data_IF_482120789706
#
_entry.id   IF_482120789706
#
_cell.length_a   1.000
_cell.length_b   1.000
_cell.length_c   1.000
_cell.angle_alpha   90.00
_cell.angle_beta   90.00
_cell.angle_gamma   90.00
#
_symmetry.space_group_name_H-M   'P 1'
#
loop_
_entity.id
_entity.type
_entity.pdbx_description
1 polymer ?
#
# COMPACT_ATOMS: atom_id res chain seq x y z
N UNK A 1 5.38 -11.46 4.60
CA UNK A 1 5.11 -10.45 3.24
C UNK A 1 4.03 -9.82 3.06
N UNK A 2 4.52 -8.78 2.39
CA UNK A 2 3.28 -7.81 2.66
C UNK A 2 2.98 -7.30 1.12
N UNK A 3 1.54 -7.46 0.68
CA UNK A 3 1.31 -6.87 -0.65
C UNK A 3 0.50 -5.17 -0.67
N UNK A 4 1.57 -3.95 -1.15
CA UNK A 4 0.88 -3.21 -1.22
C UNK A 4 0.68 -2.42 -2.58
N UNK A 5 -0.64 -1.84 -2.43
CA UNK A 5 -1.41 -1.49 -3.91
C UNK A 5 -1.21 -0.45 -3.68
N UNK A 6 -0.95 0.88 -5.26
CA UNK A 6 -0.80 2.25 -5.38
C UNK A 6 1.12 2.34 -4.64
N UNK A 7 1.63 1.31 -4.42
CA UNK A 7 3.25 2.03 -4.00
C UNK A 7 3.65 3.09 -4.49
N UNK A 8 3.36 3.62 -4.85
CA UNK A 8 4.11 5.02 -6.04
C UNK A 8 3.24 6.11 -5.15
N UNK A 9 2.29 6.10 -4.41
CA UNK A 9 1.07 7.01 -3.56
C UNK A 9 1.83 7.43 -2.61
N UNK A 10 1.73 8.81 -2.20
CA UNK A 10 2.20 8.95 -0.54
C UNK A 10 1.89 8.03 0.56
N UNK A 11 1.24 7.28 1.04
CA UNK A 11 0.93 5.66 1.71
C UNK A 11 1.55 4.94 1.26
N UNK A 12 1.35 4.19 -0.15
CA UNK A 12 2.26 3.61 -0.66
C UNK A 12 3.41 3.48 -0.68
N UNK A 13 4.43 4.70 -0.71
CA UNK A 13 5.78 4.88 -0.19
C UNK A 13 6.26 4.69 1.48
N UNK A 14 5.32 5.48 1.80
CA UNK A 14 5.63 5.19 3.63
C UNK A 14 5.62 3.47 3.97
N UNK A 15 4.01 2.99 3.18
CA UNK A 15 4.64 1.84 3.71
C UNK A 15 5.20 0.62 3.22
N UNK A 16 6.00 0.41 1.71
CA UNK A 16 6.64 0.19 1.63
C UNK A 16 8.19 0.25 2.29
N UNK A 17 8.93 1.18 2.73
CA UNK A 17 9.92 1.33 3.60
C UNK A 17 9.53 1.54 4.81
N UNK A 18 8.27 1.21 5.53
CA UNK A 18 8.06 0.46 6.89
C UNK A 18 8.33 -1.21 6.56
N UNK A 19 7.54 -1.72 5.71
CA UNK A 19 7.53 -2.97 5.47
C UNK A 19 9.19 -3.94 5.48
N UNK A 20 10.19 -2.67 4.76
CA UNK A 20 11.59 -2.55 4.55
C UNK A 20 12.38 -2.71 6.36
N UNK A 21 12.07 -1.37 6.97
CA UNK A 21 12.18 -1.51 7.75
C UNK A 21 12.09 -2.33 9.34
N UNK A 22 10.98 -2.96 9.12
CA UNK A 22 10.77 -3.83 9.82
C UNK A 22 11.43 -5.55 9.68
N UNK A 23 12.51 -5.53 8.30
CA UNK A 23 13.28 -6.70 7.93
C UNK A 23 11.79 -7.70 7.32
N UNK A 24 10.66 -7.38 7.16
CA UNK A 24 9.67 -7.94 6.28
C UNK A 24 10.20 -7.45 4.54
N UNK A 25 9.30 -8.37 3.83
CA UNK A 25 9.05 -8.28 1.78
C UNK A 25 8.58 -7.77 1.38
N UNK A 26 8.59 -7.07 0.19
CA UNK A 26 7.69 -6.56 0.00
C UNK A 26 7.01 -6.98 -1.16
N UNK A 27 6.10 -7.47 -1.77
CA UNK A 27 5.49 -6.95 -3.06
C UNK A 27 4.60 -5.46 -3.37
N UNK A 28 4.73 -5.09 -4.76
CA UNK A 28 4.74 -3.70 -4.65
C UNK A 28 3.91 -3.32 -6.03
N UNK A 29 2.26 -3.08 -6.00
CA UNK A 29 2.28 -2.50 -7.53
C UNK A 29 1.85 -1.21 -7.52
N UNK A 30 2.12 -1.01 -9.07
CA UNK A 30 2.41 0.60 -9.57
C UNK A 30 1.87 0.43 -10.96
N UNK A 31 2.02 1.89 -12.16
CA UNK A 31 2.23 1.65 -13.08
C UNK A 31 3.25 1.91 -13.89
N UNK A 32 3.71 1.63 -15.51
CA UNK A 32 5.10 1.60 -15.87
C UNK A 32 6.08 2.13 -15.79
N UNK A 33 5.80 3.74 -15.18
CA UNK A 33 6.63 4.61 -15.41
C UNK A 33 6.83 5.01 -14.02
N UNK A 34 6.59 3.81 -13.03
CA UNK A 34 6.96 4.33 -11.68
C UNK A 34 7.63 3.29 -11.09
N UNK A 35 7.78 2.03 -11.58
CA UNK A 35 8.44 0.88 -11.56
C UNK A 35 9.78 0.70 -10.74
N UNK A 36 10.51 1.58 -11.37
CA UNK A 36 11.77 2.09 -11.13
C UNK A 36 12.20 2.90 -9.62
N UNK A 37 11.13 3.70 -9.42
CA UNK A 37 10.62 4.47 -8.14
C UNK A 37 10.54 3.62 -7.05
N UNK A 38 9.44 2.68 -7.27
CA UNK A 38 8.78 2.20 -6.42
C UNK A 38 10.07 0.42 -6.16
N UNK A 39 11.22 0.62 -7.09
CA UNK A 39 12.10 -0.63 -7.06
C UNK A 39 12.92 0.31 -6.18
N UNK A 40 13.39 1.05 -6.41
CA UNK A 40 14.53 2.21 -5.03
C UNK A 40 13.76 2.55 -3.87
N UNK A 41 12.79 1.95 -3.44
CA UNK A 41 12.27 2.12 -2.27
C UNK A 41 12.58 1.07 -1.38
N UNK A 42 13.28 -0.09 -2.35
CA UNK A 42 13.53 -1.57 -1.73
C UNK A 42 12.41 -2.21 -2.11
N UNK A 43 11.24 -2.42 -2.19
CA UNK A 43 10.28 -3.02 -2.77
C UNK A 43 10.97 -4.58 -3.18
N UNK A 44 10.75 -5.61 -3.45
CA UNK A 44 11.87 -6.88 -3.29
C UNK A 44 11.07 -7.63 -4.48
N UNK A 45 9.90 -7.34 -4.71
CA UNK A 45 8.85 -7.34 -6.20
C UNK A 45 8.01 -6.24 -6.10
N UNK A 46 8.40 -5.78 -7.97
CA UNK A 46 7.74 -4.67 -8.73
C UNK A 46 6.64 -5.51 -9.51
N UNK A 47 5.28 -5.25 -9.58
CA UNK A 47 4.06 -5.58 -10.35
C UNK A 47 4.24 -4.56 -11.21
N UNK A 48 4.05 -3.88 -12.43
CA UNK A 48 3.54 -3.36 -13.17
C UNK A 48 2.06 -3.74 -13.67
N UNK A 49 1.15 -3.03 -12.93
CA UNK A 49 -0.18 -3.72 -12.95
C UNK A 49 -1.05 -3.22 -14.40
N UNK A 50 -0.40 -2.51 -14.53
CA UNK A 50 -1.30 -2.52 -16.34
C UNK A 50 -1.00 -3.49 -17.66
N UNK A 51 0.20 -4.39 -17.00
CA UNK A 51 0.95 -5.67 -17.94
C UNK A 51 0.94 -6.92 -17.31
N UNK A 52 1.16 -6.71 -16.24
CA UNK A 52 1.52 -7.87 -15.16
C UNK A 52 0.26 -8.55 -14.20
N UNK A 53 0.29 -9.54 -13.84
CA UNK A 53 -0.93 -10.27 -12.95
C UNK A 53 -0.13 -10.20 -11.81
N UNK A 54 -0.46 -9.47 -10.77
CA UNK A 54 -0.39 -9.39 -8.91
C UNK A 54 -0.22 -11.04 -8.42
N UNK A 55 -1.20 -11.48 -8.61
CA UNK A 55 -2.02 -12.54 -8.01
C UNK A 55 -0.89 -13.72 -8.85
N UNK A 56 -0.27 -13.93 -9.83
CA UNK A 56 1.14 -14.45 -10.23
C UNK A 56 1.74 -14.36 -9.87
N UNK A 57 2.42 -12.82 -9.78
CA UNK A 57 3.54 -12.39 -8.97
C UNK A 57 3.57 -12.22 -7.35
N UNK A 58 2.88 -12.49 -6.84
CA UNK A 58 2.59 -13.30 -5.31
C UNK A 58 2.64 -14.70 -5.45
N UNK A 59 1.89 -15.58 -5.76
CA UNK A 59 2.25 -16.40 -6.27
C UNK A 59 3.62 -17.12 -6.11
N UNK A 60 4.74 -16.52 -7.44
CA UNK A 60 5.62 -16.34 -7.68
C UNK A 60 6.75 -16.21 -6.34
N UNK A 61 6.66 -14.83 -6.12
CA UNK A 61 7.29 -14.71 -5.17
C UNK A 61 7.11 -15.59 -3.89
N UNK A 62 6.15 -15.97 -3.12
CA UNK A 62 5.46 -16.68 -1.45
C UNK A 62 5.72 -18.05 -1.67
N UNK A 63 6.20 -18.62 -3.42
CA UNK A 63 6.23 -20.42 -3.58
C UNK A 63 4.88 -20.47 -3.22
N UNK A 64 3.66 -20.14 -3.80
CA UNK A 64 2.26 -20.37 -3.65
C UNK A 64 1.42 -20.03 -2.11
N UNK A 65 2.37 -19.96 -1.40
CA UNK A 65 1.76 -19.13 0.14
C UNK A 65 1.22 -18.25 0.43
N UNK A 66 1.36 -17.20 -0.37
CA UNK A 66 0.77 -15.67 -0.15
C UNK A 66 1.09 -14.81 0.27
N UNK A 67 0.85 -13.84 0.87
CA UNK A 67 1.17 -12.75 1.31
C UNK A 67 0.14 -12.58 2.70
N UNK A 68 1.21 -12.01 3.86
CA UNK A 68 0.47 -11.89 5.27
C UNK A 68 -0.26 -11.01 5.33
N UNK A 69 -0.24 -9.86 4.76
CA UNK A 69 -0.80 -8.27 4.77
C UNK A 69 -0.93 -7.83 3.66
N UNK A 70 -2.06 -7.08 3.43
CA UNK A 70 -2.56 -6.54 2.35
C UNK A 70 -2.32 -5.16 2.45
N UNK A 71 -2.38 -4.01 1.75
CA UNK A 71 -2.99 -2.82 2.49
C UNK A 71 -3.16 -2.50 1.23
N UNK A 72 -4.68 -2.08 0.94
CA UNK A 72 -5.66 -1.89 -0.06
C UNK A 72 -6.26 -0.37 -0.09
N UNK A 73 -5.57 0.13 -0.93
CA UNK A 73 -6.23 1.69 -1.47
C UNK A 73 -7.82 1.52 -2.36
N UNK A 74 -7.41 0.40 -3.33
CA UNK A 74 -8.10 0.32 -4.49
C UNK A 74 -9.25 -0.02 -4.59
N UNK A 75 -10.05 -0.96 -4.13
CA UNK A 75 -10.73 -1.93 -3.51
C UNK A 75 -11.26 -2.29 -4.80
N UNK A 76 -12.90 -2.32 -4.95
CA UNK A 76 -13.41 -2.79 -6.08
C UNK A 76 -12.96 -4.27 -6.02
N UNK A 77 -12.29 -4.36 -7.57
CA UNK A 77 -12.30 -5.99 -8.50
C UNK A 77 -10.96 -6.13 -7.84
N UNK A 78 -10.19 -5.71 -7.19
CA UNK A 78 -9.11 -6.01 -6.21
C UNK A 78 -8.94 -6.62 -5.54
N UNK A 79 -10.71 -6.98 -4.86
CA UNK A 79 -10.82 -7.75 -3.20
C UNK A 79 -10.95 -9.27 -3.45
N UNK A 80 -11.01 -9.72 -4.64
CA UNK A 80 -10.92 -11.22 -5.01
C UNK A 80 -9.87 -11.95 -5.47
N UNK A 81 -9.16 -10.71 -6.18
CA UNK A 81 -7.39 -11.29 -6.34
C UNK A 81 -7.00 -10.59 -5.23
N UNK A 82 -6.96 -9.79 -4.27
CA UNK A 82 -6.51 -9.91 -3.12
C UNK A 82 -6.65 -11.45 -1.69
N UNK A 83 -7.90 -11.92 -1.91
CA UNK A 83 -8.10 -12.69 -1.39
C UNK A 83 -7.26 -13.95 -1.43
N UNK A 84 -7.45 -14.14 -2.90
CA UNK A 84 -6.33 -15.15 -3.80
C UNK A 84 -5.16 -15.10 -3.59
N UNK A 85 -4.24 -13.77 -2.97
CA UNK A 85 -3.45 -13.30 -3.19
C UNK A 85 -2.77 -13.57 -1.50
N UNK A 86 -3.90 -14.00 -0.53
CA UNK A 86 -3.27 -13.95 1.12
C UNK A 86 -3.58 -14.98 1.33
N UNK A 87 -2.13 -15.04 2.48
CA UNK A 87 -1.58 -16.11 3.10
C UNK A 87 -3.08 -16.95 4.39
N UNK A 88 -2.73 -17.88 4.64
CA UNK A 88 -3.73 -18.38 5.65
C UNK A 88 -3.34 -17.47 6.72
N UNK A 89 -4.66 -17.41 7.68
CA UNK A 89 -4.89 -16.04 8.71
C UNK A 89 -4.05 -14.91 8.31
N UNK A 90 -3.84 -14.34 7.23
CA UNK A 90 -3.42 -12.93 6.73
C UNK A 90 -4.62 -11.87 6.64
N UNK A 91 -4.19 -10.30 6.33
CA UNK A 91 -5.08 -9.84 6.76
C UNK A 91 -5.01 -8.90 5.52
N UNK A 92 -6.51 -8.53 5.60
CA UNK A 92 -6.25 -7.37 3.89
C UNK A 92 -7.13 -6.43 4.93
N UNK A 93 -6.25 -5.15 4.73
CA UNK A 93 -6.56 -3.60 5.12
C UNK A 93 -7.29 -2.81 4.07
N UNK A 94 -8.21 -2.54 4.39
CA UNK A 94 -8.86 -1.67 3.12
C UNK A 94 -8.76 -0.03 3.64
N UNK A 95 -7.81 0.70 3.15
CA UNK A 95 -7.89 2.18 3.36
C UNK A 95 -8.37 2.85 2.65
N UNK A 96 -9.14 2.58 1.22
CA UNK A 96 -9.28 3.22 0.64
C UNK A 96 -10.14 2.62 -0.78
N UNK A 97 -10.84 3.59 -1.89
CA UNK A 97 -12.23 2.64 -2.39
C UNK A 97 -11.70 3.22 -4.14
N UNK A 98 -10.42 3.87 -4.50
CA UNK A 98 -10.57 4.22 -5.43
C UNK A 98 -10.91 3.60 -7.20
N UNK A 99 -11.07 2.57 -6.49
CA UNK A 99 -11.73 1.55 -7.94
C UNK A 99 -13.34 0.87 -7.46
N UNK A 100 -13.36 1.86 -6.75
CA UNK A 100 -14.87 1.56 -6.36
C UNK A 100 -15.30 0.78 -4.86
N UNK A 101 -16.38 1.16 -3.88
CA UNK A 101 -16.95 0.70 -2.85
C UNK A 101 -18.18 -0.25 -2.77
N UNK A 102 -18.66 -0.68 -3.79
CA UNK A 102 -19.80 -1.81 -3.89
C UNK A 102 -18.72 -2.76 -5.02
N UNK A 103 -18.82 -4.09 -4.51
CA UNK A 103 -18.06 -5.18 -4.96
C UNK A 103 -19.05 -6.15 -5.20
N UNK A 104 -19.29 -7.14 -5.90
CA UNK A 104 -19.70 -8.58 -5.60
C UNK A 104 -18.37 -9.19 -5.17
N UNK A 105 -18.67 -9.76 -4.19
CA UNK A 105 -17.51 -10.53 -3.31
C UNK A 105 -18.02 -12.31 -3.02
N UNK A 106 -17.32 -13.14 -3.69
CA UNK A 106 -17.32 -14.63 -3.09
C UNK A 106 -16.79 -14.87 -1.68
N UNK A 107 -17.83 -14.82 -0.85
CA UNK A 107 -17.02 -14.66 1.25
C UNK A 107 -16.86 -16.42 0.97
N UNK A 108 -17.46 -16.78 0.36
CA UNK A 108 -17.24 -18.93 -0.10
C UNK A 108 -15.00 -18.97 0.20
N UNK A 109 -14.41 -17.83 -0.78
CA UNK A 109 -12.98 -17.36 -0.89
C UNK A 109 -12.30 -17.32 0.43
N UNK A 110 -12.96 -16.39 1.38
CA UNK A 110 -12.19 -15.72 2.29
C UNK A 110 -12.21 -16.78 3.67
N UNK A 111 -12.95 -17.91 3.88
CA UNK A 111 -13.23 -19.17 4.69
C UNK A 111 -11.96 -20.07 4.97
N UNK A 112 -11.95 -20.62 3.74
CA UNK A 112 -10.55 -21.53 3.80
C UNK A 112 -9.30 -21.08 3.99
N UNK A 113 -8.95 -19.34 3.65
CA UNK A 113 -8.11 -18.99 3.87
C UNK A 113 -7.89 -18.49 5.63
N UNK A 114 -9.01 -18.49 6.38
CA UNK A 114 -9.25 -17.90 7.70
C UNK A 114 -8.89 -16.73 7.94
N UNK A 115 -8.78 -16.09 6.84
CA UNK A 115 -8.70 -14.64 6.52
C UNK A 115 -9.32 -13.14 7.20
N UNK A 116 -8.91 -12.54 7.48
CA UNK A 116 -9.60 -11.38 8.03
C UNK A 116 -9.51 -10.13 6.34
N UNK A 117 -10.35 -9.22 6.45
CA UNK A 117 -10.69 -7.87 5.80
C UNK A 117 -11.28 -7.32 6.96
N UNK A 118 -10.43 -5.78 6.83
CA UNK A 118 -10.62 -5.30 8.01
C UNK A 118 -10.76 -3.53 7.09
N UNK A 119 -11.84 -2.57 7.07
CA UNK A 119 -12.23 -1.10 6.62
C UNK A 119 -10.87 -0.32 7.59
N UNK A 120 -10.35 0.37 7.61
CA UNK A 120 -9.96 1.66 7.99
C UNK A 120 -10.06 3.01 7.66
N UNK A 121 -10.47 4.02 8.70
CA UNK A 121 -10.40 5.25 8.31
C UNK A 121 -9.28 6.20 9.36
N UNK A 122 -8.86 7.27 9.14
CA UNK A 122 -7.98 8.05 10.35
C UNK A 122 -9.14 9.35 10.55
N UNK A 123 -9.50 9.97 9.52
CA UNK A 123 -10.56 11.17 9.51
C UNK A 123 -11.46 10.87 10.68
N UNK A 124 -12.77 9.31 11.06
CA UNK A 124 -13.38 9.39 11.96
C UNK A 124 -13.37 8.63 13.07
N UNK A 125 -11.74 8.54 13.36
CA UNK A 125 -11.65 8.00 14.58
C UNK A 125 -11.37 9.02 16.09
N UNK A 126 -12.03 8.05 16.75
CA UNK A 126 -11.63 8.81 18.31
C UNK A 126 -10.79 9.69 18.80
N UNK A 127 -10.69 10.93 19.44
CA UNK A 127 -8.99 11.43 19.50
C UNK A 127 -8.03 10.76 20.48
N UNK A 128 -8.58 9.66 20.94
CA UNK A 128 -8.05 8.86 22.41
C UNK A 128 -6.98 8.21 21.20
N UNK A 129 -7.83 7.65 20.18
CA UNK A 129 -7.25 6.53 19.08
C UNK A 129 -6.10 7.06 18.33
N UNK A 130 -6.05 8.33 18.36
CA UNK A 130 -5.18 9.23 17.39
C UNK A 130 -4.28 9.90 17.79
N UNK A 131 -4.11 9.94 19.64
CA UNK A 131 -3.20 10.52 20.30
C UNK A 131 -2.05 8.93 20.26
N UNK A 132 -2.98 8.12 20.87
CA UNK A 132 -2.08 6.64 20.82
C UNK A 132 -1.74 6.26 19.39
N UNK A 133 -1.44 6.30 18.36
CA UNK A 133 -1.17 6.23 17.00
C UNK A 133 -0.03 7.17 16.92
N UNK A 134 -0.55 8.55 17.31
CA UNK A 134 0.67 9.75 17.18
C UNK A 134 1.53 9.13 18.12
N UNK A 135 1.46 8.99 18.96
CA UNK A 135 2.72 8.53 19.77
C UNK A 135 3.02 7.09 19.63
N UNK A 136 2.63 6.19 19.45
CA UNK A 136 3.54 4.88 18.77
C UNK A 136 4.34 5.13 17.61
N UNK A 137 3.64 6.20 16.66
CA UNK A 137 4.45 6.98 15.18
C UNK A 137 5.46 7.28 16.17
N UNK A 138 5.90 8.28 17.04
CA UNK A 138 6.56 9.40 17.25
C UNK A 138 8.10 7.87 17.99
N UNK A 139 7.53 6.93 18.68
CA UNK A 139 8.34 5.80 19.31
C UNK A 139 8.78 4.97 18.40
N UNK A 140 8.60 4.50 17.19
CA UNK A 140 8.65 3.80 16.34
C UNK A 140 9.11 4.06 15.19
N UNK A 141 8.57 5.55 14.50
CA UNK A 141 8.88 5.85 13.11
C UNK A 141 9.80 6.59 13.20
N UNK A 142 9.61 8.11 13.84
CA UNK A 142 11.00 9.22 13.79
C UNK A 142 12.01 8.77 13.76
N UNK A 143 12.57 7.75 14.73
CA UNK A 143 13.87 7.60 15.06
C UNK A 143 14.16 6.97 13.23
N UNK A 144 13.66 6.17 12.28
CA UNK A 144 13.88 5.59 11.15
C UNK A 144 14.11 6.97 9.98
N UNK A 145 13.71 7.85 10.58
CA UNK A 145 13.82 9.47 9.85
C UNK A 145 15.15 9.63 10.01
N UNK A 146 15.07 9.81 11.57
CA UNK A 146 16.44 10.42 11.79
C UNK A 146 17.77 9.51 12.08
N UNK A 147 17.60 8.42 11.36
CA UNK A 147 18.52 7.50 10.64
C UNK A 147 18.63 7.97 9.00
N UNK A 148 17.91 8.13 8.86
CA UNK A 148 17.75 8.23 6.93
C UNK A 148 17.45 6.74 6.79
N UNK A 149 17.07 5.78 7.51
CA UNK A 149 16.44 4.51 6.84
C UNK A 149 15.05 4.73 6.11
N UNK A 150 14.20 5.75 6.86
CA UNK A 150 13.14 6.36 6.02
C UNK A 150 12.96 7.75 5.82
N UNK A 151 13.03 7.90 4.48
CA UNK A 151 12.77 8.84 4.19
C UNK A 151 11.28 9.58 3.53
N UNK A 152 10.49 10.84 3.51
CA UNK A 152 9.56 11.65 2.97
C UNK A 152 9.92 11.07 1.27
N UNK A 153 8.94 10.77 0.50
CA UNK A 153 8.98 11.26 -0.69
C UNK A 153 8.52 12.43 -1.68
N UNK A 154 8.98 13.65 -1.67
CA UNK A 154 8.71 14.68 -2.59
C UNK A 154 8.86 14.49 -4.24
N UNK A 155 7.96 14.67 -4.81
CA UNK A 155 7.99 14.56 -5.99
C UNK A 155 8.48 15.69 -6.41
N UNK A 156 7.76 16.61 -6.28
CA UNK A 156 8.06 18.51 -6.28
C UNK A 156 7.55 19.23 -5.33
N UNK A 157 7.97 20.66 -5.70
CA UNK A 157 7.37 21.74 -4.65
C UNK A 157 7.11 22.57 -5.02
N UNK A 158 6.25 23.38 -5.16
CA UNK A 158 5.05 24.28 -5.84
C UNK A 158 5.24 25.30 -4.85
N UNK A 159 5.38 27.07 -5.46
CA UNK A 159 4.94 27.93 -4.52
C UNK A 159 3.36 28.36 -4.53
N UNK A 160 3.06 28.55 -3.36
CA UNK A 160 1.40 28.69 -3.04
C UNK A 160 0.94 29.23 -4.13
N UNK A 161 0.93 30.25 -5.36
CA UNK A 161 0.65 30.74 -6.39
C UNK A 161 0.54 30.05 -7.75
N UNK A 162 1.62 28.91 -7.30
CA UNK A 162 1.31 27.72 -7.89
C UNK A 162 0.36 26.57 -7.88
N UNK A 163 -0.57 26.44 -6.54
CA UNK A 163 -1.20 25.31 -6.45
C UNK A 163 -2.37 24.97 -7.12
N UNK A 164 -2.70 25.76 -8.40
CA UNK A 164 -3.13 24.83 -9.40
C UNK A 164 -2.93 24.32 -10.59
N UNK A 165 -1.37 24.45 -10.85
CA UNK A 165 -0.24 23.36 -11.55
C UNK A 165 -0.09 22.65 -10.23
N UNK A 166 0.40 22.16 -9.32
CA UNK A 166 0.18 21.15 -8.09
C UNK A 166 -1.15 20.24 -8.17
N UNK A 167 -2.16 21.00 -8.23
CA UNK A 167 -3.22 20.44 -8.76
C UNK A 167 -3.65 19.72 -9.60
N UNK A 168 -3.73 20.02 -10.75
CA UNK A 168 -3.13 19.17 -11.95
C UNK A 168 -2.35 18.16 -12.04
N UNK A 169 -1.33 18.21 -11.83
CA UNK A 169 0.23 17.40 -11.50
C UNK A 169 -0.11 15.81 -10.84
N UNK A 170 -1.37 16.58 -9.97
CA UNK A 170 -1.99 15.19 -8.58
C UNK A 170 -2.98 14.43 -9.84
N UNK A 171 -4.04 15.45 -10.31
CA UNK A 171 -5.00 14.95 -10.78
C UNK A 171 -4.58 13.89 -12.46
N UNK A 172 -2.96 14.12 -12.63
CA UNK A 172 -2.41 13.41 -13.77
C UNK A 172 -2.29 12.06 -13.20
N UNK A 173 -2.18 12.02 -12.24
CA UNK A 173 -1.62 10.80 -11.21
C UNK A 173 0.15 10.97 -11.93
N UNK A 174 0.70 11.76 -11.75
CA UNK A 174 2.11 11.61 -12.19
C UNK A 174 3.62 11.73 -11.63
N UNK A 175 2.40 11.98 -10.11
CA UNK A 175 3.54 12.44 -9.29
C UNK A 175 4.27 10.78 -8.35
N UNK A 176 5.01 10.47 -7.42
CA UNK A 176 5.57 9.30 -6.72
C UNK A 176 5.31 10.09 -5.20
N UNK A 177 4.83 9.15 -4.48
CA UNK A 177 5.00 10.09 -2.97
C UNK A 177 3.53 11.16 -2.76
#
# INVERSE_FOLDING_TARGET
WALVHAAASGVGTAAVQIVRSIGARAVATCSTKKVEAVRALGADVVVDYTSEDFVQAVATATGGRGVDVILDVIGGDYLDRNVASIALKGRIVQVGVMGGGKVEFNLGALMPKRASLTGTVLRARPLEEKIALAQRFSAEMLPLFDSGQMKPVIDRRHSLDQIADAHRHMEANANVG
#
